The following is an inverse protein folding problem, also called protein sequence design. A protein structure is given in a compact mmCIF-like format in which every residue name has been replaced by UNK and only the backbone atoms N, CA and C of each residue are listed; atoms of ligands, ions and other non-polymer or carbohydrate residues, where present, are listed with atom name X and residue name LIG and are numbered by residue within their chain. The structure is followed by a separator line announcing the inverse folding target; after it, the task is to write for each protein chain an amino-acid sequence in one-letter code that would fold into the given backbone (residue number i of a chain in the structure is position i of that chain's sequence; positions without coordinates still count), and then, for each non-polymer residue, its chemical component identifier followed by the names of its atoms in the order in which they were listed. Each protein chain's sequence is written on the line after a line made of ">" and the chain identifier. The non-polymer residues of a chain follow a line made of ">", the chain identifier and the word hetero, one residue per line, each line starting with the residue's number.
data_IF_607009745132
#
_entry.id   IF_607009745132
#
_cell.length_a   1.000
_cell.length_b   1.000
_cell.length_c   1.000
_cell.angle_alpha   90.00
_cell.angle_beta   90.00
_cell.angle_gamma   90.00
#
_symmetry.space_group_name_H-M   'P 1'
#
loop_
_entity.id
_entity.type
_entity.pdbx_description
1 polymer ?
#
# COMPACT_ATOMS: atom_id res chain seq x y z
N UNK A 1 -19.20 -36.18 -10.31
CA UNK A 1 -19.51 -35.08 -11.28
C UNK A 1 -20.20 -34.29 -10.73
N UNK A 2 -19.50 -33.12 -10.36
CA UNK A 2 -20.62 -31.85 -9.65
C UNK A 2 -21.21 -31.28 -10.97
N UNK A 3 -22.47 -31.08 -10.78
CA UNK A 3 -23.21 -30.73 -12.15
C UNK A 3 -22.78 -28.52 -11.92
N UNK A 4 -21.82 -28.39 -11.26
CA UNK A 4 -21.33 -26.87 -11.37
C UNK A 4 -19.93 -26.93 -12.23
N UNK A 5 -20.09 -27.13 -13.34
CA UNK A 5 -18.63 -27.16 -14.50
C UNK A 5 -18.12 -25.25 -14.10
N UNK A 6 -17.31 -25.21 -13.40
CA UNK A 6 -16.77 -23.63 -13.78
C UNK A 6 -16.65 -23.23 -15.51
N UNK A 7 -17.24 -22.35 -15.72
CA UNK A 7 -17.55 -21.33 -14.93
C UNK A 7 -18.61 -20.65 -13.66
N UNK A 8 -18.86 -20.15 -13.64
CA UNK A 8 -19.51 -19.68 -11.90
C UNK A 8 -20.39 -18.68 -13.04
N UNK A 9 -21.87 -18.81 -12.40
CA UNK A 9 -23.11 -18.15 -13.65
C UNK A 9 -22.92 -16.92 -13.18
N UNK A 10 -23.04 -15.87 -14.25
CA UNK A 10 -22.39 -14.60 -14.21
C UNK A 10 -23.17 -13.91 -13.12
N UNK A 11 -24.71 -14.43 -12.62
CA UNK A 11 -25.01 -14.17 -11.58
C UNK A 11 -24.14 -13.93 -9.67
N UNK A 12 -23.18 -15.16 -9.82
CA UNK A 12 -22.65 -15.53 -8.81
C UNK A 12 -21.47 -14.35 -8.90
N UNK A 13 -20.91 -13.94 -10.12
CA UNK A 13 -19.52 -13.09 -10.14
C UNK A 13 -20.01 -11.92 -10.43
N UNK A 14 -20.81 -10.99 -10.79
CA UNK A 14 -21.79 -9.85 -10.69
C UNK A 14 -21.82 -9.91 -8.77
N UNK A 15 -22.05 -10.66 -8.25
CA UNK A 15 -22.33 -10.67 -6.45
C UNK A 15 -20.89 -10.36 -5.91
N UNK A 16 -19.46 -11.11 -6.43
CA UNK A 16 -18.33 -10.71 -5.83
C UNK A 16 -18.03 -9.22 -6.28
N UNK A 17 -17.76 -9.29 -7.47
CA UNK A 17 -17.46 -7.71 -7.87
C UNK A 17 -17.47 -6.88 -7.50
N UNK A 18 -18.37 -6.32 -6.29
CA UNK A 18 -18.29 -5.10 -5.42
C UNK A 18 -17.71 -5.36 -4.20
N UNK A 19 -17.39 -6.34 -3.70
CA UNK A 19 -16.67 -7.05 -2.18
C UNK A 19 -15.00 -6.47 -2.90
N UNK A 20 -14.92 -7.08 -4.44
CA UNK A 20 -13.28 -7.23 -5.34
C UNK A 20 -12.85 -5.34 -5.13
N UNK A 21 -13.92 -4.37 -5.54
CA UNK A 21 -13.82 -3.31 -6.09
C UNK A 21 -13.65 -2.33 -4.56
N UNK A 22 -14.37 -2.99 -3.80
CA UNK A 22 -14.58 -2.34 -2.19
C UNK A 22 -12.78 -2.90 -1.38
N UNK A 23 -12.77 -3.98 -1.56
CA UNK A 23 -11.10 -4.24 -1.22
C UNK A 23 -10.14 -3.57 -1.65
N UNK A 24 -10.08 -3.16 -3.22
CA UNK A 24 -9.39 -2.43 -4.08
C UNK A 24 -8.77 -0.82 -3.37
N UNK A 25 -10.18 -0.54 -3.04
CA UNK A 25 -10.49 0.95 -2.97
C UNK A 25 -9.92 0.83 -1.09
N UNK A 26 -10.00 0.21 -0.52
CA UNK A 26 -9.65 0.39 0.68
C UNK A 26 -8.19 0.33 1.01
N UNK A 27 -7.88 -0.79 0.19
CA UNK A 27 -6.18 -1.02 -0.16
C UNK A 27 -5.64 0.33 -0.58
N UNK A 28 -6.03 0.91 -1.62
CA UNK A 28 -5.56 2.23 -2.46
C UNK A 28 -5.64 3.40 -1.62
N UNK A 29 -7.06 3.55 -0.57
CA UNK A 29 -7.14 4.84 0.25
C UNK A 29 -5.90 4.72 1.01
N UNK A 30 -5.92 3.27 1.64
CA UNK A 30 -4.81 3.35 2.97
C UNK A 30 -3.14 3.31 2.56
N UNK A 31 -2.85 3.08 1.06
CA UNK A 31 -1.80 2.91 0.48
C UNK A 31 -0.98 4.80 0.55
N UNK A 32 -2.43 5.62 -0.41
CA UNK A 32 -2.06 7.00 -0.44
C UNK A 32 -1.82 7.88 0.70
N UNK A 33 -2.85 7.54 1.61
CA UNK A 33 -2.32 7.64 2.87
C UNK A 33 -1.36 7.47 3.66
N UNK A 34 -0.61 6.77 3.22
CA UNK A 34 0.95 6.58 4.31
C UNK A 34 1.59 7.21 3.26
N UNK A 35 1.82 7.23 2.09
CA UNK A 35 2.54 8.03 1.48
C UNK A 35 2.34 9.52 1.55
N UNK A 36 1.20 10.26 1.29
CA UNK A 36 1.32 11.50 1.65
C UNK A 36 1.82 12.00 3.22
N UNK A 37 1.29 11.27 3.82
CA UNK A 37 1.42 11.05 5.75
C UNK A 37 3.13 11.44 5.55
N UNK A 38 3.78 10.15 4.68
CA UNK A 38 5.46 10.15 4.83
C UNK A 38 6.30 11.62 4.27
N UNK A 39 5.86 12.05 3.08
CA UNK A 39 6.05 13.23 2.54
C UNK A 39 5.83 14.31 3.18
N UNK A 40 4.65 14.63 3.61
CA UNK A 40 4.50 15.59 4.73
C UNK A 40 5.82 15.76 5.84
N UNK A 41 5.45 14.48 6.29
CA UNK A 41 7.02 14.05 7.50
C UNK A 41 8.03 14.90 7.22
N UNK A 42 8.65 14.35 5.94
CA UNK A 42 10.07 14.80 5.53
C UNK A 42 10.10 16.40 5.13
N UNK A 43 8.78 16.60 4.32
CA UNK A 43 8.75 18.15 4.34
C UNK A 43 8.54 19.56 5.68
N UNK A 44 8.14 18.90 6.38
CA UNK A 44 7.92 19.49 8.07
C UNK A 44 9.71 19.40 8.48
N UNK A 45 10.39 18.45 8.62
CA UNK A 45 11.59 18.32 8.88
C UNK A 45 12.93 18.68 8.28
N UNK A 46 12.26 19.39 7.04
CA UNK A 46 13.29 19.99 6.03
C UNK A 46 13.14 21.49 6.14
N UNK A 47 11.69 21.92 6.66
CA UNK A 47 11.11 23.34 7.11
C UNK A 47 11.58 23.35 8.58
N UNK A 48 11.88 22.74 9.28
CA UNK A 48 12.22 22.36 10.76
C UNK A 48 13.90 23.23 10.40
N UNK A 49 14.54 22.27 9.48
CA UNK A 49 16.36 22.51 9.56
C UNK A 49 16.15 24.25 9.14
N UNK A 50 15.30 24.65 8.02
CA UNK A 50 15.54 25.67 7.35
C UNK A 50 15.24 26.97 8.52
N UNK A 51 14.65 26.71 9.77
CA UNK A 51 14.01 27.85 10.72
C UNK A 51 15.48 28.37 11.20
N UNK A 52 16.61 28.02 11.02
CA UNK A 52 18.03 28.38 11.54
C UNK A 52 18.26 28.32 13.07
N UNK A 53 17.19 27.32 13.87
CA UNK A 53 17.27 27.27 15.19
C UNK A 53 18.47 27.00 15.86
N UNK A 54 19.82 27.05 15.18
CA UNK A 54 21.27 26.98 15.48
C UNK A 54 21.62 28.19 15.81
N UNK A 55 21.60 29.56 15.61
CA UNK A 55 21.66 30.82 15.54
C UNK A 55 20.93 31.14 16.95
N UNK A 56 20.20 30.71 17.48
CA UNK A 56 19.55 31.16 18.64
C UNK A 56 19.89 30.17 20.27
N UNK A 57 20.50 30.23 20.60
CA UNK A 57 21.44 29.32 21.92
C UNK A 57 19.77 28.80 22.81
N UNK A 58 19.17 27.94 22.98
CA UNK A 58 17.78 28.10 23.17
C UNK A 58 17.66 26.03 23.79
N UNK A 59 18.51 25.61 24.58
CA UNK A 59 18.73 24.23 24.53
C UNK A 59 17.00 23.07 24.49
N UNK A 60 16.16 23.44 24.88
CA UNK A 60 14.74 23.48 24.39
C UNK A 60 14.49 23.15 23.37
N UNK A 61 14.51 24.33 23.32
CA UNK A 61 14.43 24.21 21.37
C UNK A 61 14.82 23.19 20.72
N UNK A 62 16.65 23.28 20.34
CA UNK A 62 17.22 22.49 20.02
C UNK A 62 16.93 20.67 19.95
N UNK A 63 16.30 20.37 21.18
CA UNK A 63 16.26 19.07 21.04
C UNK A 63 14.85 19.27 21.37
N UNK A 64 13.78 19.40 21.14
CA UNK A 64 12.68 19.05 19.98
C UNK A 64 12.91 19.32 18.09
N UNK A 65 13.61 20.06 17.95
CA UNK A 65 13.65 20.29 16.91
C UNK A 65 14.36 18.71 16.23
N UNK A 66 15.93 18.80 17.02
CA UNK A 66 16.41 17.73 16.69
C UNK A 66 15.50 16.28 16.79
N UNK A 67 14.77 15.83 17.71
CA UNK A 67 13.98 14.77 17.67
C UNK A 67 12.79 15.22 16.30
N UNK A 68 12.09 16.06 15.66
CA UNK A 68 11.56 16.23 14.75
C UNK A 68 12.04 15.70 13.48
N UNK A 69 13.64 16.48 13.12
CA UNK A 69 14.27 15.62 12.19
C UNK A 69 14.86 14.47 12.12
N UNK A 70 14.74 13.75 13.31
CA UNK A 70 14.83 12.48 13.37
C UNK A 70 14.14 11.40 13.22
N UNK A 71 12.83 11.64 13.46
CA UNK A 71 11.28 11.17 13.10
C UNK A 71 11.58 10.50 11.84
N UNK A 72 11.40 11.21 11.48
CA UNK A 72 10.92 10.56 9.69
C UNK A 72 12.51 9.66 9.50
N UNK A 73 13.69 10.82 9.44
CA UNK A 73 14.69 9.56 9.04
C UNK A 73 14.89 7.72 9.42
N UNK A 74 14.23 7.89 11.20
CA UNK A 74 14.11 6.62 11.63
C UNK A 74 13.28 5.37 10.77
N UNK A 75 12.23 6.45 9.83
CA UNK A 75 10.75 5.57 9.50
C UNK A 75 10.28 5.88 8.15
N UNK A 76 10.86 6.05 6.99
CA UNK A 76 10.42 6.66 5.98
C UNK A 76 10.17 5.56 4.85
N UNK A 77 9.28 4.44 5.88
CA UNK A 77 8.29 3.74 5.20
C UNK A 77 7.32 3.53 6.63
N UNK A 78 6.28 3.68 6.67
CA UNK A 78 5.01 3.48 7.13
C UNK A 78 4.68 1.96 6.53
N UNK A 79 5.62 1.62 7.76
CA UNK A 79 5.17 -0.52 7.44
C UNK A 79 4.16 -0.46 8.20
N UNK A 80 2.72 -1.23 8.03
CA UNK A 80 2.08 -2.06 8.69
C UNK A 80 2.42 -3.22 9.41
N UNK A 81 3.25 -3.33 11.14
CA UNK A 81 3.26 -4.24 11.67
C UNK A 81 4.71 -4.55 10.88
N UNK A 82 5.61 -4.11 10.57
CA UNK A 82 7.15 -5.05 9.95
C UNK A 82 7.25 -5.65 8.91
N UNK A 83 5.95 -5.55 8.11
CA UNK A 83 5.73 -6.37 6.86
C UNK A 83 5.40 -5.85 5.93
N UNK A 84 4.54 -4.91 5.82
CA UNK A 84 3.77 -4.05 4.76
C UNK A 84 4.57 -2.90 4.46
N UNK A 85 5.47 -2.46 3.72
CA UNK A 85 5.61 -1.67 3.42
C UNK A 85 4.52 -0.99 2.69
N UNK A 86 3.52 0.19 3.15
CA UNK A 86 2.40 0.68 2.41
C UNK A 86 3.00 1.44 1.48
N UNK A 87 3.67 1.16 0.02
CA UNK A 87 3.43 1.55 -1.13
C UNK A 87 2.28 1.42 -2.25
N UNK A 88 2.88 2.35 -3.26
CA UNK A 88 1.74 2.07 -4.07
C UNK A 88 2.32 1.32 -5.42
N UNK A 89 3.55 0.82 -5.35
CA UNK A 89 4.47 -0.49 -5.77
C UNK A 89 3.84 -1.57 -5.30
N UNK A 90 3.56 -1.45 -4.18
CA UNK A 90 3.36 -3.01 -3.31
C UNK A 90 1.58 -3.33 -3.82
N UNK A 91 0.75 -1.67 -3.71
CA UNK A 91 -0.76 -2.35 -4.72
C UNK A 91 -0.62 -2.86 -5.69
N UNK A 92 0.32 -2.27 -6.59
CA UNK A 92 0.80 -2.91 -8.07
C UNK A 92 0.81 -4.42 -7.81
N UNK A 93 2.11 -4.45 -7.23
CA UNK A 93 2.22 -5.73 -7.11
C UNK A 93 1.11 -6.47 -6.39
N UNK A 94 0.14 -6.40 -5.64
CA UNK A 94 -0.87 -7.48 -5.32
C UNK A 94 -1.70 -7.55 -6.45
N UNK A 95 -2.25 -6.62 -7.43
CA UNK A 95 -2.70 -6.57 -8.43
C UNK A 95 -2.32 -7.25 -9.43
N UNK A 96 -0.45 -7.50 -9.98
CA UNK A 96 -0.01 -8.07 -10.61
C UNK A 96 -0.14 -9.88 -10.41
N UNK A 97 0.03 -9.82 -9.36
CA UNK A 97 0.03 -11.63 -8.51
C UNK A 97 -1.31 -11.58 -8.71
N UNK A 98 -2.79 -11.12 -8.45
CA UNK A 98 -3.61 -11.94 -8.84
C UNK A 98 -3.67 -11.54 -10.27
N UNK A 99 -3.58 -11.16 -11.07
CA UNK A 99 -4.12 -10.95 -12.81
C UNK A 99 -3.05 -12.20 -12.88
N UNK A 100 -1.98 -12.52 -12.51
CA UNK A 100 -1.28 -13.65 -13.11
C UNK A 100 -1.81 -14.86 -12.27
N UNK A 101 -2.30 -15.14 -11.52
CA UNK A 101 -2.93 -16.40 -10.29
C UNK A 101 -4.34 -16.65 -11.61
N UNK A 102 -5.17 -15.17 -11.92
CA UNK A 102 -6.28 -15.66 -12.79
C UNK A 102 -6.26 -16.15 -14.06
N UNK A 103 -4.63 -15.89 -14.79
CA UNK A 103 -4.32 -16.20 -16.23
C UNK A 103 -3.51 -17.77 -16.07
N UNK A 104 -3.17 -18.09 -14.84
CA UNK A 104 -2.43 -19.23 -14.61
C UNK A 104 -3.97 -20.25 -14.10
N UNK A 105 -5.01 -19.88 -13.40
CA UNK A 105 -6.06 -20.43 -13.44
C UNK A 105 -6.75 -20.73 -15.05
N UNK A 106 -6.58 -19.90 -16.06
CA UNK A 106 -6.95 -20.01 -17.31
C UNK A 106 -6.63 -21.09 -18.00
N UNK A 107 -5.02 -20.79 -17.91
CA UNK A 107 -4.18 -22.01 -18.61
C UNK A 107 -4.59 -23.34 -18.57
N UNK A 108 -4.57 -23.71 -17.04
CA UNK A 108 -4.92 -24.82 -16.40
C UNK A 108 -5.91 -25.65 -17.05
N UNK A 109 -6.90 -24.53 -16.81
CA UNK A 109 -8.54 -24.87 -17.37
C UNK A 109 -8.54 -24.85 -19.14
N UNK A 110 -7.64 -24.16 -19.46
CA UNK A 110 -7.54 -24.84 -21.05
C UNK A 110 -6.84 -25.77 -21.44
N UNK A 111 -6.22 -26.72 -20.87
CA UNK A 111 -5.50 -27.74 -21.08
C UNK A 111 -6.41 -28.90 -20.62
N UNK A 112 -7.41 -28.64 -19.24
CA UNK A 112 -8.57 -29.39 -19.01
C UNK A 112 -9.13 -29.76 -20.00
N UNK A 113 -9.91 -28.76 -21.30
CA UNK A 113 -9.95 -28.96 -22.38
C UNK A 113 -9.60 -29.68 -23.32
N UNK A 114 -8.72 -29.79 -23.31
CA UNK A 114 -7.91 -30.48 -24.31
C UNK A 114 -7.16 -31.62 -24.23
N UNK A 115 -7.63 -32.55 -23.34
CA UNK A 115 -7.55 -34.02 -23.07
C UNK A 115 -8.56 -34.77 -22.22
#
# INVERSE_FOLDING_TARGET
>A
MNKDGFPPAYAQVFRYIPYLIAYFSQLYFYSISGEIICDQMVAVADAAYASKWYERYQPRLTQGIKLVMQTPLMNNNIMIGNTWQLNMDVFVGVIKKSMSFQACLQAVYRIDEMN
#
